data_IF_377342868788
#
_entry.id   IF_377342868788
#
_cell.length_a   1.000
_cell.length_b   1.000
_cell.length_c   1.000
_cell.angle_alpha   90.00
_cell.angle_beta   90.00
_cell.angle_gamma   90.00
#
_symmetry.space_group_name_H-M   'P 1'
#
loop_
_entity.id
_entity.type
_entity.pdbx_description
1 polymer ?
#
# COMPACT_ATOMS: atom_id res chain seq x y z
N UNK A 1 -1.31 -21.77 -8.47
CA UNK A 1 -2.17 -20.42 -7.84
C UNK A 1 -1.98 -21.01 -6.33
N UNK A 2 -1.01 -19.98 -5.62
CA UNK A 2 -1.07 -20.19 -4.20
C UNK A 2 -1.77 -19.21 -3.07
N UNK A 3 -2.57 -19.57 -2.76
CA UNK A 3 -3.17 -18.54 -1.15
C UNK A 3 -2.89 -19.24 -0.16
N UNK A 4 -2.52 -18.08 0.73
CA UNK A 4 -2.24 -18.58 2.46
C UNK A 4 -3.01 -18.00 3.15
N UNK A 5 -3.80 -18.94 4.20
CA UNK A 5 -4.82 -17.66 5.26
C UNK A 5 -3.87 -17.99 6.53
N UNK A 6 -3.21 -16.94 6.89
CA UNK A 6 -2.67 -16.43 8.09
C UNK A 6 -3.39 -16.10 9.35
N UNK A 7 -4.60 -15.60 8.84
CA UNK A 7 -5.79 -15.27 9.75
C UNK A 7 -5.75 -15.72 11.16
N UNK A 8 -5.32 -17.42 11.13
CA UNK A 8 -5.32 -18.21 12.60
C UNK A 8 -4.16 -17.95 13.33
N UNK A 9 -3.30 -17.12 12.50
CA UNK A 9 -1.95 -16.91 13.27
C UNK A 9 -1.41 -16.27 14.49
N UNK A 10 -0.88 -16.11 15.36
CA UNK A 10 -0.51 -15.02 16.25
C UNK A 10 0.44 -13.78 15.72
N UNK A 11 0.34 -14.17 14.32
CA UNK A 11 1.60 -13.16 13.87
C UNK A 11 0.93 -11.73 14.43
N UNK A 12 2.22 -11.04 14.70
CA UNK A 12 2.11 -9.42 15.56
C UNK A 12 3.14 -8.69 14.22
N UNK A 13 3.33 -9.26 13.18
CA UNK A 13 4.20 -8.70 11.95
C UNK A 13 4.37 -9.35 10.85
N UNK A 14 4.19 -9.47 9.36
CA UNK A 14 5.11 -9.68 8.52
C UNK A 14 6.03 -9.22 8.40
N UNK A 15 7.25 -10.13 8.89
CA UNK A 15 8.41 -9.92 8.88
C UNK A 15 9.10 -9.36 7.51
N UNK A 16 10.18 -9.41 7.50
CA UNK A 16 10.94 -8.89 6.61
C UNK A 16 11.06 -10.07 5.34
N UNK A 17 11.04 -9.64 4.07
CA UNK A 17 10.96 -10.48 2.84
C UNK A 17 10.34 -11.75 3.24
N UNK A 18 8.85 -11.95 3.82
CA UNK A 18 8.67 -13.46 3.87
C UNK A 18 8.09 -14.29 2.88
N UNK A 19 7.59 -12.87 1.62
CA UNK A 19 7.09 -13.91 0.65
C UNK A 19 7.58 -12.95 -0.42
N UNK A 20 9.19 -12.62 -0.01
CA UNK A 20 9.49 -11.99 -1.10
C UNK A 20 9.80 -12.78 -2.26
N UNK A 21 9.42 -12.57 -3.76
CA UNK A 21 9.72 -13.15 -5.03
C UNK A 21 8.43 -14.25 -5.35
N UNK A 22 7.66 -14.57 -4.12
CA UNK A 22 6.57 -15.78 -4.56
C UNK A 22 5.90 -15.19 -5.55
N UNK A 23 6.49 -15.20 -6.83
CA UNK A 23 5.70 -14.89 -8.05
C UNK A 23 4.38 -16.04 -8.06
N UNK A 24 3.89 -17.03 -7.35
CA UNK A 24 2.53 -17.85 -7.67
C UNK A 24 1.90 -17.42 -6.42
N UNK A 25 2.23 -16.52 -5.69
CA UNK A 25 1.42 -15.82 -4.22
C UNK A 25 -0.10 -15.30 -5.02
N UNK A 26 -1.35 -15.42 -4.80
CA UNK A 26 -2.32 -14.60 -5.62
C UNK A 26 -3.11 -13.79 -4.23
N UNK A 27 -3.45 -14.51 -2.93
CA UNK A 27 -4.17 -14.57 -1.80
C UNK A 27 -3.47 -14.41 -0.99
N UNK A 28 -3.18 -13.51 -0.02
CA UNK A 28 -2.87 -14.02 1.82
C UNK A 28 -3.89 -13.12 2.40
N UNK A 29 -4.68 -13.95 3.29
CA UNK A 29 -5.38 -13.40 4.44
C UNK A 29 -4.33 -13.41 5.25
N UNK A 30 -4.23 -11.60 6.13
CA UNK A 30 -3.57 -11.65 7.52
C UNK A 30 -4.06 -11.68 8.74
N UNK A 31 -3.50 -11.91 9.81
CA UNK A 31 -3.96 -12.10 10.81
C UNK A 31 -4.51 -10.23 11.25
N UNK A 32 -5.55 -10.54 12.22
CA UNK A 32 -5.53 -8.82 12.71
C UNK A 32 -5.14 -8.25 13.85
N UNK A 33 -4.43 -9.04 13.85
CA UNK A 33 -3.21 -9.21 14.61
C UNK A 33 -1.96 -8.21 14.53
N UNK A 34 -1.64 -8.34 13.15
CA UNK A 34 -0.45 -7.65 12.43
C UNK A 34 -0.52 -5.94 12.46
N UNK A 35 0.55 -5.86 13.20
CA UNK A 35 1.08 -4.28 13.32
C UNK A 35 1.71 -3.55 12.04
N UNK A 36 2.39 -4.51 11.70
CA UNK A 36 3.85 -4.09 10.71
C UNK A 36 3.47 -4.74 9.80
N UNK A 37 3.78 -4.28 8.70
CA UNK A 37 4.47 -4.75 7.30
C UNK A 37 5.78 -4.65 7.25
N UNK A 38 6.77 -5.64 6.88
CA UNK A 38 8.07 -5.46 7.07
C UNK A 38 8.61 -5.22 5.53
N UNK A 39 9.86 -4.81 5.94
CA UNK A 39 10.97 -4.68 4.52
C UNK A 39 10.80 -5.55 3.00
N UNK A 40 10.34 -5.36 2.37
CA UNK A 40 10.15 -6.41 1.53
C UNK A 40 8.95 -7.30 1.41
N UNK A 41 8.17 -7.36 2.28
CA UNK A 41 7.34 -8.61 2.63
C UNK A 41 7.00 -9.22 1.60
N UNK A 42 6.47 -8.68 0.52
CA UNK A 42 5.79 -8.81 -0.94
C UNK A 42 6.42 -8.64 -2.04
N UNK A 43 7.79 -8.22 -1.69
CA UNK A 43 8.88 -7.92 -2.93
C UNK A 43 8.43 -8.87 -3.89
N UNK A 44 8.23 -8.29 -5.43
CA UNK A 44 8.12 -9.27 -6.51
C UNK A 44 7.31 -9.93 -6.44
N UNK A 45 6.51 -10.14 -5.25
CA UNK A 45 4.67 -11.03 -5.13
C UNK A 45 4.05 -10.56 -7.33
N UNK A 46 4.66 -10.75 -8.03
CA UNK A 46 3.78 -10.53 -9.35
C UNK A 46 2.53 -11.49 -9.63
N UNK A 47 2.22 -12.12 -8.80
CA UNK A 47 0.79 -12.59 -8.87
C UNK A 47 -0.37 -12.15 -8.46
N UNK A 48 0.09 -11.44 -7.03
CA UNK A 48 -0.77 -10.75 -6.02
C UNK A 48 -1.27 -9.71 -6.99
N UNK A 49 -2.66 -10.34 -6.79
CA UNK A 49 -3.70 -8.53 -6.95
C UNK A 49 -4.38 -7.70 -6.44
N UNK A 50 -4.21 -8.23 -5.08
CA UNK A 50 -4.75 -7.28 -4.26
C UNK A 50 -4.81 -7.88 -2.94
N UNK A 51 -4.76 -6.87 -1.68
CA UNK A 51 -4.51 -7.47 -0.68
C UNK A 51 -5.38 -6.66 0.71
N UNK A 52 -5.82 -7.32 1.27
CA UNK A 52 -6.50 -6.93 2.45
C UNK A 52 -5.39 -6.10 3.86
N UNK A 53 -5.10 -4.98 3.97
CA UNK A 53 -4.17 -4.78 4.68
C UNK A 53 -5.29 -4.87 6.33
N UNK A 54 -4.99 -5.31 7.32
CA UNK A 54 -5.78 -4.95 8.46
C UNK A 54 -5.56 -3.81 9.80
N UNK A 55 -6.71 -3.23 9.95
CA UNK A 55 -6.26 -1.81 10.32
C UNK A 55 -6.01 -1.73 12.03
N UNK A 56 -5.50 -2.78 12.26
CA UNK A 56 -4.10 -2.96 13.11
C UNK A 56 -2.89 -2.45 12.73
N UNK A 57 -2.41 -2.39 11.50
CA UNK A 57 -0.97 -1.81 10.79
C UNK A 57 -0.88 -0.64 11.16
N UNK A 58 0.08 -0.26 11.38
CA UNK A 58 0.47 1.23 11.80
C UNK A 58 2.09 1.60 10.61
N UNK A 59 2.05 -0.07 10.03
CA UNK A 59 3.71 0.64 9.26
C UNK A 59 3.54 0.21 8.31
N UNK A 60 4.24 0.39 6.64
CA UNK A 60 4.51 -0.23 5.75
C UNK A 60 5.43 -0.07 5.37
N UNK A 61 6.79 -0.97 5.72
CA UNK A 61 8.34 -0.76 5.39
C UNK A 61 8.63 -0.37 4.05
N UNK A 62 10.09 -0.35 3.98
CA UNK A 62 10.46 -0.03 2.50
C UNK A 62 10.44 -0.91 1.83
N UNK A 63 10.20 -0.46 0.34
CA UNK A 63 9.53 -1.84 -0.44
C UNK A 63 8.26 -2.87 -0.18
N UNK A 64 7.45 -2.94 0.91
CA UNK A 64 7.52 -4.20 1.11
C UNK A 64 5.81 -4.53 0.35
N UNK A 65 5.76 -3.40 -0.91
CA UNK A 65 4.85 -4.27 -2.17
C UNK A 65 5.89 -3.96 -3.49
N UNK A 66 7.09 -3.31 -3.40
CA UNK A 66 7.45 -3.11 -4.62
C UNK A 66 7.40 -3.77 -5.90
N UNK A 67 7.55 -4.08 -6.93
CA UNK A 67 7.13 -5.33 -7.99
C UNK A 67 6.09 -6.22 -7.72
N UNK A 68 5.28 -5.39 -7.12
CA UNK A 68 3.77 -6.10 -7.36
C UNK A 68 2.59 -5.72 -8.41
N UNK A 69 3.37 -6.26 -9.56
CA UNK A 69 3.19 -5.76 -11.23
C UNK A 69 2.30 -6.04 -11.49
N UNK A 70 1.29 -7.08 -11.25
CA UNK A 70 -0.13 -7.23 -11.08
C UNK A 70 -1.26 -6.57 -10.47
N UNK A 71 -0.98 -5.85 -9.03
CA UNK A 71 -1.71 -5.71 -8.02
C UNK A 71 -2.29 -4.22 -8.74
N UNK A 72 -4.18 -4.51 -8.88
CA UNK A 72 -4.79 -3.04 -9.58
C UNK A 72 -5.16 -2.62 -8.36
N UNK A 73 -5.47 -2.93 -7.12
CA UNK A 73 -6.14 -1.96 -6.07
C UNK A 73 -5.46 -2.64 -4.62
N UNK A 74 -5.39 -1.23 -3.81
CA UNK A 74 -5.21 -1.85 -2.40
C UNK A 74 -5.69 -0.41 -1.48
N UNK A 75 -6.07 -1.07 -0.64
CA UNK A 75 -6.61 -0.41 0.51
C UNK A 75 -6.00 0.07 1.78
N UNK A 76 -5.83 1.15 2.15
CA UNK A 76 -4.58 1.70 2.90
C UNK A 76 -5.43 2.23 4.64
N UNK A 77 -5.55 1.23 5.72
CA UNK A 77 -6.13 1.50 6.87
C UNK A 77 -6.06 3.16 7.17
N UNK A 78 -6.83 3.41 8.07
CA UNK A 78 -6.89 4.45 8.61
C UNK A 78 -5.63 5.00 10.01
N UNK A 79 -5.18 3.57 10.43
CA UNK A 79 -4.14 3.68 11.08
C UNK A 79 -2.56 3.35 10.83
N UNK A 80 -2.71 3.34 9.53
CA UNK A 80 -1.09 3.70 8.84
C UNK A 80 -0.26 4.93 8.87
N UNK A 81 0.39 5.34 9.54
CA UNK A 81 1.43 6.56 9.93
C UNK A 81 2.69 6.55 9.49
N UNK A 82 3.02 5.65 9.05
CA UNK A 82 4.69 5.38 8.63
C UNK A 82 4.73 4.55 7.42
N UNK A 83 5.30 5.32 6.34
CA UNK A 83 5.42 4.83 5.23
C UNK A 83 6.95 4.82 4.72
N UNK A 84 7.45 3.14 4.30
CA UNK A 84 9.06 3.35 4.05
C UNK A 84 8.50 4.32 2.40
N UNK A 85 10.18 4.29 1.83
CA UNK A 85 10.56 4.62 0.57
C UNK A 85 10.10 3.30 -0.52
N UNK A 86 9.67 4.15 -1.54
CA UNK A 86 9.39 3.11 -2.89
C UNK A 86 8.57 1.76 -2.65
N UNK A 87 7.29 1.74 -1.37
CA UNK A 87 6.19 1.02 -1.12
C UNK A 87 5.59 0.00 -2.08
N UNK A 88 5.09 1.12 -3.54
CA UNK A 88 4.29 0.53 -3.98
C UNK A 88 5.55 1.28 -5.77
N UNK A 89 6.70 0.84 -5.74
CA UNK A 89 7.81 1.16 -7.08
C UNK A 89 7.29 -0.29 -7.88
N UNK A 90 7.47 0.12 -9.06
CA UNK A 90 7.06 -0.77 -10.42
C UNK A 90 5.73 -1.03 -10.20
N UNK A 91 4.64 -1.41 -9.47
CA UNK A 91 3.29 -1.19 -9.37
C UNK A 91 2.97 -1.16 -10.79
N UNK A 92 3.02 -1.67 -12.10
CA UNK A 92 2.29 -1.16 -13.27
C UNK A 92 1.07 -1.41 -13.66
N UNK A 93 0.21 -1.82 -12.81
CA UNK A 93 -1.16 -2.78 -12.67
C UNK A 93 -1.50 -1.34 -11.79
N UNK A 94 -1.27 -1.04 -10.95
CA UNK A 94 -2.21 -0.38 -9.97
C UNK A 94 -2.95 0.66 -10.11
N UNK A 95 -3.69 0.81 -10.39
CA UNK A 95 -4.52 1.60 -11.40
C UNK A 95 -5.69 2.96 -10.01
N UNK A 96 -5.81 1.78 -8.50
CA UNK A 96 -6.71 2.78 -7.41
C UNK A 96 -5.82 2.38 -6.06
N UNK A 97 -5.73 3.32 -5.57
CA UNK A 97 -5.60 3.34 -3.97
C UNK A 97 -6.53 4.16 -3.02
N UNK A 98 -7.25 3.57 -2.12
CA UNK A 98 -8.12 3.96 -1.22
C UNK A 98 -7.57 4.70 -0.49
N UNK A 99 -7.42 5.49 0.53
CA UNK A 99 -6.42 5.83 1.84
C UNK A 99 -7.34 6.39 2.50
N UNK A 100 -7.16 5.43 3.51
CA UNK A 100 -7.91 5.95 4.97
C UNK A 100 -7.16 6.90 5.79
N UNK A 101 -6.15 6.35 5.72
CA UNK A 101 -4.96 7.07 6.72
C UNK A 101 -5.44 9.04 7.15
N UNK A 102 -4.65 9.11 8.21
CA UNK A 102 -4.74 10.21 8.34
C UNK A 102 -3.21 11.14 7.91
N UNK A 103 -2.61 10.23 7.55
CA UNK A 103 -1.27 10.60 6.71
C UNK A 103 -1.12 10.14 5.83
N UNK A 104 -0.48 11.34 5.11
CA UNK A 104 -0.97 11.26 3.82
C UNK A 104 0.76 10.24 3.19
N UNK A 105 0.22 9.45 2.29
CA UNK A 105 1.02 8.28 1.53
C UNK A 105 2.03 9.08 0.85
N UNK A 106 3.02 8.58 1.37
CA UNK A 106 4.82 9.20 0.59
C UNK A 106 5.00 8.03 -0.20
N UNK A 107 5.04 8.05 -1.71
CA UNK A 107 5.37 7.32 -2.42
C UNK A 107 6.14 8.01 -3.70
N UNK A 108 6.85 7.17 -4.17
CA UNK A 108 7.98 7.24 -5.70
C UNK A 108 6.60 6.73 -6.59
N UNK A 109 6.40 7.40 -7.89
CA UNK A 109 5.71 7.28 -9.19
C UNK A 109 6.37 6.66 -9.93
N UNK A 110 7.75 5.99 -9.63
CA UNK A 110 8.46 5.79 -10.59
C UNK A 110 8.09 4.08 -11.15
N UNK A 111 7.94 4.57 -12.52
CA UNK A 111 7.33 2.97 -13.22
C UNK A 111 5.90 2.47 -12.22
N UNK A 112 5.07 3.23 -11.78
CA UNK A 112 3.78 2.99 -11.25
C UNK A 112 2.92 3.38 -12.94
N UNK A 113 1.50 3.17 -12.76
CA UNK A 113 0.43 3.15 -14.10
C UNK A 113 -0.12 4.75 -13.91
N UNK A 114 -0.01 5.18 -15.33
CA UNK A 114 -0.04 6.39 -15.56
C UNK A 114 -1.45 6.94 -14.93
N UNK A 115 -2.15 5.46 -15.14
CA UNK A 115 -3.04 6.10 -14.94
C UNK A 115 -3.79 5.87 -13.47
N UNK A 116 -2.83 5.86 -12.74
CA UNK A 116 -3.36 5.67 -10.94
C UNK A 116 -4.57 7.23 -10.47
N UNK A 117 -5.30 6.59 -9.50
CA UNK A 117 -5.99 7.28 -8.60
C UNK A 117 -6.16 6.82 -7.72
N UNK A 118 -5.43 7.95 -6.80
CA UNK A 118 -5.83 8.14 -5.05
C UNK A 118 -6.99 8.76 -5.01
N UNK A 119 -7.70 7.99 -3.83
CA UNK A 119 -8.67 7.90 -3.59
C UNK A 119 -8.90 8.18 -1.52
N UNK A 120 -9.06 9.59 -1.09
CA UNK A 120 -8.96 9.77 0.02
C UNK A 120 -10.11 10.96 0.38
N UNK A 121 -10.57 10.88 1.67
CA UNK A 121 -11.65 11.43 2.09
C UNK A 121 -11.59 12.97 1.92
N UNK A 122 -12.65 13.50 1.83
CA UNK A 122 -12.89 14.91 1.09
C UNK A 122 -12.43 15.75 1.86
N UNK A 123 -12.99 15.83 3.31
CA UNK A 123 -12.56 16.44 4.53
C UNK A 123 -10.71 16.65 4.54
N UNK A 124 -9.98 15.55 4.41
CA UNK A 124 -8.74 15.17 4.15
C UNK A 124 -7.41 15.72 3.22
N UNK A 125 -8.70 15.96 2.03
CA UNK A 125 -7.86 16.31 0.51
C UNK A 125 -6.64 17.68 0.46
N UNK A 126 -7.24 18.73 1.36
CA UNK A 126 -6.49 19.66 1.24
C UNK A 126 -5.50 19.45 2.68
N UNK A 127 -5.59 18.59 3.29
CA UNK A 127 -4.39 18.55 4.36
C UNK A 127 -3.63 17.61 3.40
N UNK A 128 -3.93 16.79 2.83
CA UNK A 128 -3.10 15.99 2.05
C UNK A 128 -2.09 16.70 0.82
N UNK A 129 -2.86 17.87 0.54
CA UNK A 129 -2.07 18.39 -0.34
C UNK A 129 -0.81 19.63 -0.44
N UNK A 130 -1.67 20.20 0.75
CA UNK A 130 -0.07 20.99 1.86
C UNK A 130 0.86 20.25 1.93
N UNK A 131 0.47 18.72 2.31
CA UNK A 131 1.73 18.11 3.11
C UNK A 131 2.64 17.89 1.88
N UNK A 132 2.46 17.66 0.75
CA UNK A 132 2.54 17.39 -0.72
C UNK A 132 3.28 18.57 -1.31
N UNK A 133 2.69 19.95 -1.35
CA UNK A 133 3.27 20.87 -1.11
C UNK A 133 4.98 20.90 -0.60
N UNK A 134 4.81 20.76 0.64
CA UNK A 134 5.30 21.21 2.00
C UNK A 134 7.00 19.92 1.95
N UNK A 135 6.63 18.91 1.39
CA UNK A 135 7.18 17.57 1.70
C UNK A 135 8.17 17.24 0.77
N UNK A 136 9.47 17.56 1.03
CA UNK A 136 10.96 17.47 -0.28
C UNK A 136 10.42 15.85 -0.33
N UNK A 137 10.38 15.31 -0.04
CA UNK A 137 10.52 13.89 -0.19
C UNK A 137 9.37 13.25 -0.82
N UNK A 138 8.34 13.65 -0.82
CA UNK A 138 6.91 13.40 -1.62
C UNK A 138 6.97 13.50 -3.09
N UNK A 139 7.01 12.58 -3.36
CA UNK A 139 7.10 12.55 -4.86
C UNK A 139 5.81 12.46 -5.69
N UNK A 140 4.59 12.29 -4.56
CA UNK A 140 3.28 12.12 -5.08
C UNK A 140 3.01 13.74 -5.55
N UNK A 141 2.19 13.28 -6.94
CA UNK A 141 2.17 14.35 -7.76
C UNK A 141 0.28 14.37 -6.92
N UNK A 142 0.36 15.77 -7.00
CA UNK A 142 -1.48 16.18 -6.72
C UNK A 142 -2.76 15.96 -7.72
N UNK A 143 -1.98 15.59 -9.09
CA UNK A 143 -3.02 15.37 -9.74
C UNK A 143 -3.69 13.88 -9.83
N UNK A 144 -2.47 13.04 -8.90
CA UNK A 144 -3.16 11.70 -8.86
C UNK A 144 -4.65 11.86 -7.49
N UNK A 145 -4.59 12.79 -6.75
CA UNK A 145 -5.66 12.84 -5.41
C UNK A 145 -7.17 12.98 -6.44
N UNK A 146 -7.90 12.28 -5.88
CA UNK A 146 -9.37 12.44 -6.23
C UNK A 146 -9.83 12.49 -4.94
N UNK A 147 -10.76 12.96 -4.39
CA UNK A 147 -12.13 12.64 -3.55
C UNK A 147 -12.70 11.72 -3.68
N UNK A 148 -12.96 10.70 -2.91
CA UNK A 148 -14.32 9.66 -2.85
C UNK A 148 -15.49 10.20 -2.88
N UNK A 149 -16.31 10.45 -4.14
CA UNK A 149 -17.76 10.38 -4.18
C UNK A 149 -18.31 9.34 -3.36
N UNK A 150 -18.19 9.44 -2.41
CA UNK A 150 -20.10 8.01 -1.79
C UNK A 150 -20.62 9.17 -1.40
N UNK A 151 -21.90 8.67 -2.35
CA UNK A 151 -23.28 9.13 -1.74
C UNK A 151 -23.31 7.81 -0.68
#
# INVERSE_FOLDING_TARGET
>A
MKSIDLSKTSLSSISQEMFEEDVNLKNVVLPSSVTSIGVGAFLGCTSLKSIEIPSSVTNLEYKCFKDCINMISIEIPCNVSAYGGHVFENCRSLSTIICHSSTPLNICEYQMNDSLSIFVDENKIQSYINDLNNNKYNHLSSNLLKTTYVK
#
